data_IF_556301018366
#
_entry.id   IF_556301018366
#
_cell.length_a   1.000
_cell.length_b   1.000
_cell.length_c   1.000
_cell.angle_alpha   90.00
_cell.angle_beta   90.00
_cell.angle_gamma   90.00
#
_symmetry.space_group_name_H-M   'P 1'
#
loop_
_entity.id
_entity.type
_entity.pdbx_description
1 polymer ?
#
# COMPACT_ATOMS: atom_id res chain seq x y z
N UNK A 1 -52.60 -34.04 -6.60
CA UNK A 1 -51.63 -33.20 -7.00
C UNK A 1 -51.04 -32.56 -6.70
N UNK A 2 -49.53 -33.31 -6.17
CA UNK A 2 -48.38 -32.04 -5.17
C UNK A 2 -47.62 -30.93 -6.21
N UNK A 3 -47.50 -29.90 -5.72
CA UNK A 3 -46.72 -28.89 -6.32
C UNK A 3 -45.34 -28.84 -6.21
N UNK A 4 -44.25 -29.25 -7.10
CA UNK A 4 -43.04 -29.07 -6.96
C UNK A 4 -42.90 -27.75 -6.91
N UNK A 5 -42.49 -26.91 -5.55
CA UNK A 5 -41.66 -25.78 -5.88
C UNK A 5 -40.19 -26.15 -6.09
N UNK A 6 -39.58 -26.13 -7.13
CA UNK A 6 -38.28 -25.67 -7.68
C UNK A 6 -37.49 -24.59 -6.99
N UNK A 7 -36.76 -24.60 -5.70
CA UNK A 7 -35.68 -23.57 -5.03
C UNK A 7 -34.44 -23.93 -6.24
N UNK A 8 -34.68 -22.46 -6.88
CA UNK A 8 -32.97 -22.30 -7.47
C UNK A 8 -32.71 -21.62 -6.58
N UNK A 9 -31.52 -22.10 -6.49
CA UNK A 9 -30.33 -21.78 -5.39
C UNK A 9 -29.46 -21.01 -6.70
N UNK A 10 -29.90 -19.88 -7.07
CA UNK A 10 -29.05 -19.12 -7.45
C UNK A 10 -27.27 -19.06 -7.20
N UNK A 11 -26.30 -19.54 -8.10
CA UNK A 11 -24.90 -19.49 -7.42
C UNK A 11 -24.80 -18.06 -7.46
N UNK A 12 -24.54 -17.23 -6.91
CA UNK A 12 -23.76 -15.81 -7.31
C UNK A 12 -22.35 -16.32 -7.67
N UNK A 13 -22.05 -16.33 -8.77
CA UNK A 13 -20.55 -16.20 -8.69
C UNK A 13 -20.21 -14.84 -8.45
N UNK A 14 -19.23 -15.07 -7.52
CA UNK A 14 -18.75 -13.38 -6.80
C UNK A 14 -17.33 -13.27 -8.04
N UNK A 15 -17.62 -12.35 -8.70
CA UNK A 15 -17.06 -12.00 -10.17
C UNK A 15 -16.21 -10.89 -9.13
N UNK A 16 -15.61 -11.78 -8.45
CA UNK A 16 -14.07 -10.85 -8.40
C UNK A 16 -12.82 -10.66 -9.10
N UNK A 17 -12.85 -9.54 -9.62
CA UNK A 17 -11.56 -9.53 -10.99
C UNK A 17 -10.65 -10.00 -10.30
N UNK A 18 -10.27 -11.38 -10.92
CA UNK A 18 -8.18 -11.89 -10.74
C UNK A 18 -7.73 -10.74 -11.19
N UNK A 19 -6.99 -9.57 -10.08
CA UNK A 19 -5.99 -8.78 -10.64
C UNK A 19 -4.66 -9.74 -11.41
N UNK A 20 -4.52 -9.20 -12.97
CA UNK A 20 -3.48 -10.16 -13.75
C UNK A 20 -1.98 -10.14 -12.85
N UNK A 21 -1.30 -10.49 -13.14
CA UNK A 21 -0.13 -10.34 -12.64
C UNK A 21 0.70 -9.21 -13.43
N UNK A 22 1.53 -7.97 -12.37
CA UNK A 22 2.07 -7.22 -12.76
C UNK A 22 3.64 -7.52 -12.64
N UNK A 23 4.39 -6.73 -13.70
CA UNK A 23 6.00 -6.75 -13.55
C UNK A 23 6.52 -5.53 -13.35
N UNK A 24 7.47 -5.43 -12.30
CA UNK A 24 8.06 -3.95 -11.94
C UNK A 24 9.54 -4.42 -11.49
N UNK A 25 10.12 -2.83 -11.20
CA UNK A 25 11.59 -2.81 -10.35
C UNK A 25 10.56 -2.05 -9.33
N UNK A 26 12.16 -2.57 -8.30
CA UNK A 26 12.37 -1.52 -7.13
C UNK A 26 12.36 -0.48 -7.19
N UNK A 27 13.17 0.36 -8.55
CA UNK A 27 13.35 1.14 -8.77
C UNK A 27 12.27 2.22 -9.06
N UNK A 28 11.36 1.21 -9.55
CA UNK A 28 9.76 2.14 -10.46
C UNK A 28 9.00 2.49 -9.08
N UNK A 29 9.56 1.86 -7.62
CA UNK A 29 8.99 2.72 -6.72
C UNK A 29 9.51 3.52 -5.63
N UNK A 30 10.74 3.77 -6.42
CA UNK A 30 11.27 4.80 -5.22
C UNK A 30 11.17 6.26 -5.21
N UNK A 31 10.02 6.61 -5.69
CA UNK A 31 9.15 7.62 -5.49
C UNK A 31 8.02 7.81 -4.19
N UNK A 32 7.79 6.48 -3.96
CA UNK A 32 6.68 6.06 -2.40
C UNK A 32 7.81 5.73 -1.26
N UNK A 33 9.75 5.72 -1.50
CA UNK A 33 10.28 5.62 -0.65
C UNK A 33 11.35 6.44 -0.55
N UNK A 34 10.93 7.79 -0.53
CA UNK A 34 12.30 9.05 -0.43
C UNK A 34 13.37 8.89 0.65
N UNK A 35 13.06 7.98 1.28
CA UNK A 35 14.07 8.10 3.33
C UNK A 35 14.65 6.09 2.72
N UNK A 36 14.58 5.85 2.42
CA UNK A 36 14.70 4.50 1.98
C UNK A 36 15.85 4.20 0.88
N UNK A 37 17.00 3.78 1.46
CA UNK A 37 18.35 3.36 0.96
C UNK A 37 17.63 1.82 0.12
N UNK A 38 17.80 2.02 -1.73
CA UNK A 38 17.57 1.29 -2.43
C UNK A 38 19.18 0.81 -2.05
N UNK A 39 18.73 -1.19 -2.12
CA UNK A 39 19.94 -1.71 -2.07
C UNK A 39 20.49 -2.01 -0.88
N UNK A 40 19.13 -2.07 0.31
CA UNK A 40 19.59 -2.50 1.39
C UNK A 40 18.68 -3.69 1.79
N UNK A 41 18.80 -3.84 3.04
CA UNK A 41 18.20 -5.37 3.25
C UNK A 41 16.84 -5.47 2.73
N UNK A 42 16.36 -4.35 3.09
CA UNK A 42 14.68 -4.60 3.07
C UNK A 42 13.82 -4.35 1.46
N UNK A 43 15.21 -3.46 0.98
CA UNK A 43 14.89 -2.76 -0.48
C UNK A 43 16.09 -3.25 -1.21
N UNK A 44 16.00 -4.85 -1.69
CA UNK A 44 17.35 -5.21 -2.04
C UNK A 44 17.47 -5.27 -4.04
N UNK A 45 18.48 -5.23 -4.25
CA UNK A 45 18.37 -5.15 -5.45
C UNK A 45 17.01 -4.38 -6.47
N UNK A 46 17.46 -2.76 -6.75
CA UNK A 46 16.46 -2.11 -7.51
C UNK A 46 15.95 -2.51 -8.52
N UNK A 47 16.94 -3.00 -9.35
CA UNK A 47 16.90 -3.40 -10.71
C UNK A 47 16.09 -4.54 -11.07
N UNK A 48 16.32 -5.06 -9.81
CA UNK A 48 15.39 -7.15 -10.13
C UNK A 48 14.03 -6.75 -10.55
N UNK A 49 13.78 -7.52 -11.86
CA UNK A 49 12.14 -8.00 -12.48
C UNK A 49 11.40 -8.62 -10.87
N UNK A 50 10.82 -8.17 -10.64
CA UNK A 50 9.83 -8.77 -9.46
C UNK A 50 8.18 -8.70 -9.99
N UNK A 51 7.46 -9.31 -9.72
CA UNK A 51 6.02 -9.80 -10.34
C UNK A 51 5.03 -9.88 -9.29
N UNK A 52 4.10 -9.20 -9.10
CA UNK A 52 3.01 -9.07 -8.17
C UNK A 52 2.39 -10.06 -8.48
N UNK A 53 1.37 -10.62 -8.17
CA UNK A 53 0.46 -11.86 -8.59
C UNK A 53 1.33 -12.99 -9.73
N UNK A 54 2.45 -13.19 -8.99
CA UNK A 54 3.97 -14.34 -9.52
C UNK A 54 3.72 -15.13 -8.90
N UNK A 55 4.48 -16.39 -8.82
CA UNK A 55 4.66 -17.78 -8.52
C UNK A 55 6.08 -16.89 -7.64
N UNK A 56 6.60 -15.86 -7.66
CA UNK A 56 8.33 -15.67 -6.57
C UNK A 56 7.78 -14.48 -5.43
N UNK A 57 8.71 -14.68 -4.22
CA UNK A 57 8.04 -13.83 -3.47
C UNK A 57 8.51 -12.36 -3.85
N UNK A 58 8.04 -11.45 -3.13
CA UNK A 58 8.81 -10.30 -3.51
C UNK A 58 8.86 -9.68 -2.21
N UNK A 59 10.21 -9.11 -2.27
CA UNK A 59 10.99 -8.17 -0.68
C UNK A 59 9.78 -7.31 -0.06
N UNK A 60 9.41 -7.79 1.09
CA UNK A 60 7.81 -7.10 1.87
C UNK A 60 7.77 -5.44 1.34
N UNK A 61 9.07 -4.79 1.66
CA UNK A 61 8.91 -3.21 1.20
C UNK A 61 8.24 -2.88 0.07
N UNK A 62 8.94 -3.61 -0.95
CA UNK A 62 8.45 -3.22 -2.39
C UNK A 62 7.41 -3.99 -2.75
N UNK A 63 6.72 -5.41 -1.97
CA UNK A 63 5.41 -5.65 -2.37
C UNK A 63 4.25 -4.88 -1.25
N UNK A 64 4.63 -4.40 -0.84
CA UNK A 64 3.49 -3.48 0.49
C UNK A 64 3.58 -2.04 -0.51
N UNK A 65 4.56 -1.77 -1.28
CA UNK A 65 4.33 -0.56 -1.85
C UNK A 65 3.72 -0.63 -3.16
N UNK A 66 4.18 -1.72 -3.96
CA UNK A 66 3.28 -2.05 -5.44
C UNK A 66 1.91 -2.32 -4.92
N UNK A 67 1.29 -3.20 -4.17
CA UNK A 67 0.28 -3.57 -3.68
C UNK A 67 -0.45 -2.41 -3.68
N UNK A 68 -0.27 -1.37 -3.01
CA UNK A 68 -0.37 0.58 -2.71
C UNK A 68 -0.70 0.93 -4.00
N UNK A 69 0.39 0.95 -4.69
CA UNK A 69 0.26 1.72 -6.26
C UNK A 69 -0.66 1.15 -6.90
N UNK A 70 -0.57 -0.05 -7.03
CA UNK A 70 -2.05 -0.89 -8.00
C UNK A 70 -3.04 -0.59 -7.47
N UNK A 71 -3.22 -0.49 -6.57
CA UNK A 71 -4.96 -0.38 -5.90
C UNK A 71 -5.04 1.34 -5.83
N UNK A 72 -4.11 1.96 -5.76
CA UNK A 72 -4.83 3.49 -6.01
C UNK A 72 -4.87 3.77 -7.90
N UNK A 73 -3.58 3.09 -8.84
CA UNK A 73 -4.08 3.18 -10.11
C UNK A 73 -4.60 2.53 -10.76
N UNK A 74 -5.07 1.49 -10.20
CA UNK A 74 -6.40 0.56 -10.93
C UNK A 74 -7.88 0.91 -10.56
N UNK A 75 -7.95 1.31 -9.40
CA UNK A 75 -9.72 1.80 -9.08
C UNK A 75 -9.77 3.50 -9.85
N UNK A 76 -8.54 4.03 -9.66
CA UNK A 76 -8.84 5.50 -9.70
C UNK A 76 -8.92 6.30 -8.56
N UNK A 77 -9.04 6.00 -7.34
CA UNK A 77 -9.88 6.52 -6.17
C UNK A 77 -9.09 7.89 -5.78
N UNK A 78 -7.88 7.74 -5.93
CA UNK A 78 -6.83 9.01 -5.33
C UNK A 78 -7.57 10.23 -6.60
N UNK A 79 -8.36 10.35 -7.73
CA UNK A 79 -8.15 10.80 -8.78
C UNK A 79 -9.50 11.54 -8.45
N UNK A 80 -10.23 10.78 -7.72
CA UNK A 80 -11.63 11.06 -7.54
C UNK A 80 -12.12 10.54 -6.54
N UNK A 81 -12.04 11.17 -4.79
CA UNK A 81 -12.10 10.86 -3.21
C UNK A 81 -13.37 11.53 -3.47
N UNK A 82 -14.34 11.84 -4.28
CA UNK A 82 -15.82 11.59 -3.52
C UNK A 82 -16.15 11.02 -4.53
N UNK A 83 -15.94 9.64 -5.18
CA UNK A 83 -16.57 8.85 -5.86
C UNK A 83 -16.57 7.63 -4.91
N UNK A 84 -17.78 7.41 -4.00
CA UNK A 84 -17.96 6.24 -3.12
C UNK A 84 -17.34 4.80 -4.20
N UNK A 85 -18.18 4.62 -5.12
CA UNK A 85 -17.48 3.18 -5.91
C UNK A 85 -16.12 3.20 -5.89
N UNK A 86 -15.27 4.20 -6.33
CA UNK A 86 -13.90 3.68 -6.61
C UNK A 86 -13.40 3.50 -5.29
N UNK A 87 -13.56 4.48 -4.37
CA UNK A 87 -13.13 4.35 -2.84
C UNK A 87 -13.78 2.91 -2.01
N UNK A 88 -14.40 2.35 -2.31
CA UNK A 88 -14.79 1.30 -1.38
C UNK A 88 -14.03 0.07 -3.12
N UNK A 89 -13.74 0.62 -3.90
CA UNK A 89 -12.98 -0.70 -4.68
C UNK A 89 -11.48 -0.31 -4.55
N UNK A 90 -11.25 0.77 -4.37
CA UNK A 90 -9.68 0.87 -3.47
C UNK A 90 -10.12 0.19 -1.93
N UNK A 91 -10.37 0.09 -0.96
CA UNK A 91 -10.50 -0.52 0.45
C UNK A 91 -10.90 -1.81 0.22
N UNK A 92 -11.35 -2.72 -0.61
CA UNK A 92 -11.43 -4.21 -1.22
C UNK A 92 -10.19 -4.42 -1.92
N UNK A 93 -9.33 -3.30 -2.51
CA UNK A 93 -8.34 -3.81 -3.29
C UNK A 93 -7.31 -3.99 -2.33
N UNK A 94 -7.46 -3.13 -1.44
CA UNK A 94 -6.20 -2.89 -0.04
C UNK A 94 -6.92 -4.25 0.93
N UNK A 95 -7.56 -4.19 1.48
CA UNK A 95 -8.22 -4.89 2.67
C UNK A 95 -9.30 -6.10 2.42
N UNK A 96 -9.11 -6.17 1.01
CA UNK A 96 -10.25 -7.41 0.48
C UNK A 96 -9.70 -8.71 0.22
N UNK A 97 -10.61 -9.77 0.26
CA UNK A 97 -10.45 -11.47 0.38
C UNK A 97 -9.14 -11.32 -1.34
N UNK A 98 -8.15 -12.03 -0.20
CA UNK A 98 -7.18 -12.38 -0.64
C UNK A 98 -5.93 -10.91 -1.29
N UNK A 99 -5.93 -9.76 -0.77
CA UNK A 99 -4.80 -9.00 -0.53
C UNK A 99 -4.02 -9.53 0.28
N UNK A 100 -2.41 -9.47 0.54
CA UNK A 100 -1.37 -9.32 1.05
C UNK A 100 -1.39 -8.53 2.59
N UNK A 101 -1.91 -7.25 1.63
CA UNK A 101 -0.93 -5.42 2.07
C UNK A 101 -0.93 -5.50 3.33
N UNK A 102 -1.72 -5.93 4.35
CA UNK A 102 -1.39 -6.08 5.89
C UNK A 102 -0.30 -6.69 6.13
N UNK A 103 -0.01 -7.74 5.60
CA UNK A 103 1.20 -8.70 5.91
C UNK A 103 2.14 -8.29 5.77
N UNK A 104 2.36 -7.66 4.23
CA UNK A 104 3.22 -7.14 3.29
C UNK A 104 3.90 -6.00 4.36
N UNK A 105 3.08 -5.11 4.49
CA UNK A 105 3.67 -3.89 5.73
C UNK A 105 3.92 -4.20 7.12
N UNK A 106 3.62 -5.25 7.78
CA UNK A 106 3.73 -5.62 9.12
C UNK A 106 5.25 -6.30 8.57
N UNK A 107 5.63 -7.25 7.49
CA UNK A 107 6.71 -8.02 7.43
C UNK A 107 7.58 -7.48 6.94
N UNK A 108 7.66 -5.80 6.62
CA UNK A 108 8.52 -4.76 6.03
C UNK A 108 8.96 -4.72 7.24
N UNK A 109 8.27 -4.23 8.16
CA UNK A 109 8.28 -3.65 9.54
C UNK A 109 9.46 -4.21 10.30
N UNK A 110 9.04 -5.90 10.04
CA UNK A 110 9.64 -6.48 10.73
C UNK A 110 11.34 -7.01 10.49
N UNK A 111 11.43 -6.62 9.23
CA UNK A 111 12.62 -6.59 8.20
C UNK A 111 13.66 -5.48 8.87
N UNK A 112 12.96 -4.08 8.90
CA UNK A 112 13.39 -2.93 9.29
C UNK A 112 14.08 -2.83 10.50
N UNK A 113 13.59 -3.69 11.89
CA UNK A 113 14.09 -4.00 12.82
C UNK A 113 14.76 -5.43 13.28
N UNK A 114 14.51 -6.47 12.19
CA UNK A 114 15.86 -7.72 12.59
C UNK A 114 16.99 -6.64 12.02
N UNK A 115 17.03 -5.91 10.73
CA UNK A 115 18.31 -4.98 10.27
C UNK A 115 18.92 -3.63 10.80
N UNK A 116 18.09 -3.53 12.00
CA UNK A 116 18.51 -2.02 12.74
C UNK A 116 18.26 -0.62 11.71
N UNK A 117 17.80 -0.94 10.58
CA UNK A 117 16.77 0.43 9.91
C UNK A 117 15.72 1.20 11.12
N UNK A 118 15.04 0.16 11.52
CA UNK A 118 14.24 0.40 12.70
C UNK A 118 14.79 0.25 13.95
N UNK A 119 14.41 1.05 15.26
CA UNK A 119 14.49 0.50 16.65
C UNK A 119 13.06 -0.07 16.84
N UNK A 120 12.94 -0.68 18.25
CA UNK A 120 11.83 -1.69 18.70
C UNK A 120 10.14 -0.61 18.62
N UNK A 121 10.84 0.65 19.49
CA UNK A 121 9.66 1.96 19.47
C UNK A 121 9.78 2.67 18.21
N UNK A 122 10.50 2.63 17.40
CA UNK A 122 10.13 3.20 16.23
C UNK A 122 8.95 1.81 14.78
N UNK A 123 9.13 1.01 15.43
CA UNK A 123 8.37 -0.20 14.76
C UNK A 123 7.11 -0.02 15.27
N UNK A 124 7.12 0.10 16.73
CA UNK A 124 5.77 0.04 17.34
C UNK A 124 5.13 0.95 17.01
N UNK A 125 5.58 2.40 16.96
CA UNK A 125 4.95 3.58 16.57
C UNK A 125 4.67 3.25 15.49
N UNK A 126 4.80 2.78 14.10
CA UNK A 126 4.23 2.79 12.76
C UNK A 126 2.99 1.00 13.07
N UNK A 127 3.47 0.09 13.72
CA UNK A 127 2.49 -0.84 14.00
C UNK A 127 0.94 0.13 14.58
N UNK A 128 0.72 0.94 15.44
CA UNK A 128 -0.18 1.34 16.61
C UNK A 128 -0.78 2.57 15.22
N UNK A 129 0.39 3.51 14.51
CA UNK A 129 -0.40 4.20 13.71
C UNK A 129 -1.13 3.63 12.52
N UNK A 130 -0.51 2.09 12.23
CA UNK A 130 -1.22 1.81 10.81
C UNK A 130 -2.91 0.87 11.29
N UNK A 131 -2.33 -0.02 12.44
CA UNK A 131 -3.92 -0.53 13.41
C UNK A 131 -4.90 0.87 13.26
N UNK A 132 -4.47 1.75 13.53
CA UNK A 132 -5.36 3.20 13.91
C UNK A 132 -6.17 3.59 12.33
N UNK A 133 -4.72 3.86 11.46
CA UNK A 133 -5.51 4.25 10.03
C UNK A 133 -6.45 3.11 9.25
N UNK A 134 -5.92 1.80 9.23
CA UNK A 134 -6.18 0.54 8.59
C UNK A 134 -7.99 0.48 9.16
N UNK A 135 -8.06 0.60 10.63
CA UNK A 135 -9.21 0.69 11.45
C UNK A 135 -10.28 1.45 10.80
N UNK A 136 -9.89 2.61 10.79
CA UNK A 136 -10.44 3.91 10.08
C UNK A 136 -10.84 3.80 8.73
N UNK A 137 -9.88 3.90 7.73
CA UNK A 137 -9.84 3.36 6.67
C UNK A 137 -11.30 2.61 5.83
N UNK A 138 -11.13 1.35 7.03
CA UNK A 138 -11.76 -0.24 6.94
C UNK A 138 -13.51 0.26 7.07
N UNK A 139 -13.41 1.42 7.74
CA UNK A 139 -14.51 1.51 8.86
C UNK A 139 -15.34 2.93 8.28
N UNK A 140 -15.04 3.65 7.50
CA UNK A 140 -14.85 4.88 6.79
C UNK A 140 -16.55 5.14 5.87
N UNK A 141 -17.11 5.60 6.37
CA UNK A 141 -18.22 5.97 5.84
C UNK A 141 -18.90 7.82 5.02
N UNK A 142 -18.92 8.28 4.50
CA UNK A 142 -18.63 7.93 2.93
C UNK A 142 -16.77 7.91 3.52
N UNK A 143 -15.65 7.28 3.07
CA UNK A 143 -14.59 7.01 2.63
C UNK A 143 -14.22 8.15 1.67
N UNK A 144 -13.59 9.21 1.93
CA UNK A 144 -13.64 10.15 1.03
C UNK A 144 -11.60 10.80 0.99
N UNK A 145 -10.84 9.43 1.54
CA UNK A 145 -10.09 10.17 1.59
C UNK A 145 -8.51 8.85 1.52
N UNK A 146 -7.54 8.71 0.95
CA UNK A 146 -6.30 7.76 0.77
C UNK A 146 -6.37 7.21 1.86
N UNK A 147 -5.93 5.85 1.81
CA UNK A 147 -5.34 5.23 3.20
C UNK A 147 -4.59 5.54 4.14
N UNK A 148 -3.08 6.04 2.87
CA UNK A 148 -1.86 6.91 3.56
C UNK A 148 -2.04 8.44 4.28
N UNK A 149 -3.31 9.20 3.52
CA UNK A 149 -3.39 10.64 3.53
C UNK A 149 -4.00 10.53 5.67
N UNK A 150 -4.78 9.77 6.26
CA UNK A 150 -5.17 8.98 7.58
C UNK A 150 -4.19 8.25 8.08
N UNK A 151 -3.16 7.53 7.30
CA UNK A 151 -1.70 7.44 8.59
C UNK A 151 -1.20 8.48 8.37
N UNK A 152 -1.15 9.41 8.41
CA UNK A 152 -0.16 10.72 8.58
C UNK A 152 -1.51 11.79 9.06
N UNK A 153 -2.56 11.50 8.91
CA UNK A 153 -3.62 12.06 9.96
C UNK A 153 -3.41 11.98 10.94
N UNK A 154 -3.42 10.29 11.56
CA UNK A 154 -2.83 10.03 13.01
C UNK A 154 -1.35 10.33 13.78
N UNK A 155 -0.65 10.52 13.05
CA UNK A 155 1.03 11.24 13.43
C UNK A 155 0.83 12.52 13.88
N UNK A 156 0.18 13.19 13.18
CA UNK A 156 -0.49 15.01 13.72
C UNK A 156 1.49 15.64 14.45
N UNK A 157 1.45 15.36 14.54
CA UNK A 157 3.15 15.90 15.24
C UNK A 157 4.14 14.53 15.22
N UNK A 158 5.43 15.27 14.18
CA UNK A 158 6.23 14.34 14.17
C UNK A 158 7.43 14.21 15.03
N UNK A 159 7.40 15.33 16.38
CA UNK A 159 8.46 15.41 17.42
C UNK A 159 7.89 14.24 18.20
N UNK A 160 6.89 13.46 18.15
CA UNK A 160 6.21 11.90 19.28
C UNK A 160 7.17 10.79 18.04
N UNK A 161 7.52 11.18 16.90
CA UNK A 161 8.27 10.30 16.36
C UNK A 161 9.20 9.75 17.16
N UNK A 162 9.51 8.20 17.81
CA UNK A 162 11.01 7.82 18.67
C UNK A 162 12.39 8.32 17.93
N UNK A 163 13.12 8.97 18.44
CA UNK A 163 14.40 9.25 17.53
C UNK A 163 15.21 7.67 17.59
N UNK A 164 15.70 7.87 16.58
CA UNK A 164 16.74 6.55 16.22
C UNK A 164 17.64 6.14 17.68
N UNK A 165 17.61 5.28 18.07
CA UNK A 165 18.86 4.86 19.33
C UNK A 165 20.00 3.64 19.25
N UNK A 166 19.45 3.42 17.65
CA UNK A 166 20.50 2.75 17.20
C UNK A 166 21.42 3.58 15.61
N UNK A 167 22.65 3.55 15.29
CA UNK A 167 23.33 3.80 14.10
C UNK A 167 23.01 2.41 13.45
N UNK A 168 21.92 2.38 12.21
CA UNK A 168 22.55 1.29 11.22
C UNK A 168 23.49 0.88 10.80
N UNK A 169 23.60 -0.86 11.27
CA UNK A 169 24.80 -1.47 11.01
C UNK A 169 25.15 -1.33 9.13
N UNK A 170 26.36 -1.02 9.46
CA UNK A 170 26.90 -1.81 8.03
C UNK A 170 26.96 -2.80 7.89
N UNK A 171 26.64 -3.36 6.64
CA UNK A 171 27.12 -5.07 6.15
C UNK A 171 25.07 -5.69 6.30
N UNK A 172 25.61 -5.98 5.56
CA UNK A 172 23.82 -6.52 4.55
C UNK A 172 23.80 -8.21 4.92
N UNK A 173 22.08 -8.38 5.48
CA UNK A 173 21.67 -9.36 5.60
C UNK A 173 20.08 -9.74 5.19
N UNK A 174 20.20 -9.91 3.58
CA UNK A 174 18.85 -10.33 3.40
C UNK A 174 17.88 -10.57 4.52
N UNK A 175 17.10 -9.70 5.29
CA UNK A 175 16.03 -11.03 6.31
C UNK A 175 15.51 -11.71 5.71
N UNK A 176 15.66 -13.15 6.47
CA UNK A 176 14.61 -14.31 6.20
C UNK A 176 12.91 -14.29 6.49
N UNK A 177 12.54 -12.87 6.92
CA UNK A 177 11.24 -12.68 7.46
C UNK A 177 10.00 -12.41 6.64
N UNK A 178 9.79 -13.08 5.33
CA UNK A 178 8.43 -13.00 5.09
C UNK A 178 7.89 -14.84 3.85
N UNK A 179 6.61 -14.32 4.23
CA UNK A 179 5.72 -15.48 4.00
C UNK A 179 5.82 -16.48 2.90
N UNK A 180 5.26 -17.33 2.87
CA UNK A 180 5.22 -18.64 1.62
C UNK A 180 4.83 -18.63 0.59
N UNK A 181 3.73 -17.69 0.90
CA UNK A 181 2.53 -17.34 -0.10
C UNK A 181 2.83 -16.54 -1.38
N UNK A 182 2.58 -16.18 -2.43
CA UNK A 182 2.51 -15.27 -3.61
C UNK A 182 1.94 -13.88 -3.08
N UNK A 183 2.45 -12.94 -2.93
CA UNK A 183 1.79 -11.33 -3.16
C UNK A 183 0.41 -10.78 -3.92
N UNK A 184 -0.54 -10.38 -3.51
CA UNK A 184 -1.41 -10.14 -4.54
C UNK A 184 -1.79 -9.11 -4.00
N UNK A 185 -2.96 -8.29 -4.42
CA UNK A 185 -3.84 -7.45 -3.91
C UNK A 185 -5.27 -8.18 -3.85
N UNK A 186 -6.32 -7.45 -3.07
CA UNK A 186 -7.47 -7.82 -2.42
C UNK A 186 -8.37 -8.21 -3.89
N UNK A 187 -9.42 -8.96 -3.87
CA UNK A 187 -10.18 -9.06 -5.18
C UNK A 187 -11.46 -7.50 -4.52
N UNK A 188 -11.57 -7.27 -5.99
CA UNK A 188 -12.26 -5.69 -6.11
C UNK A 188 -13.15 -5.80 -7.52
N UNK A 189 -14.24 -4.64 -7.14
CA UNK A 189 -14.94 -4.62 -8.26
C UNK A 189 -15.14 -3.20 -8.40
N UNK A 190 -14.53 -2.48 -9.34
CA UNK A 190 -15.32 -1.49 -9.60
C UNK A 190 -16.79 -1.72 -10.65
N UNK A 191 -18.01 -1.43 -10.33
CA UNK A 191 -18.83 -0.82 -10.70
C UNK A 191 -18.64 -0.49 -12.05
N UNK A 192 -19.24 -1.92 -12.87
CA UNK A 192 -19.11 -1.69 -14.40
C UNK A 192 -19.78 -0.34 -14.74
N UNK A 193 -18.82 0.87 -15.46
CA UNK A 193 -19.14 1.98 -15.99
C UNK A 193 -20.60 1.31 -16.95
N UNK A 194 -21.92 1.75 -16.83
CA UNK A 194 -22.74 1.71 -18.09
C UNK A 194 -21.83 2.62 -19.22
N UNK A 195 -21.68 2.03 -20.20
CA UNK A 195 -21.43 2.49 -21.64
C UNK A 195 -21.52 3.40 -21.84
N UNK A 196 -21.15 4.57 -21.92
CA UNK A 196 -20.91 6.27 -21.95
C UNK A 196 -20.22 6.64 -22.41
N UNK A 197 -19.58 6.25 -23.98
CA UNK A 197 -18.85 7.10 -24.50
C UNK A 197 -17.44 7.68 -23.71
N UNK A 198 -16.68 6.76 -24.26
CA UNK A 198 -14.98 7.04 -24.46
C UNK A 198 -14.78 8.22 -25.42
N UNK A 199 -15.01 9.56 -24.72
CA UNK A 199 -14.20 10.39 -25.88
C UNK A 199 -14.60 11.65 -24.43
N UNK A 200 -13.44 11.29 -23.47
CA UNK A 200 -12.97 12.16 -22.70
C UNK A 200 -11.33 11.54 -21.75
N UNK A 201 -10.80 10.55 -22.93
CA UNK A 201 -9.36 10.97 -22.52
C UNK A 201 -9.31 11.71 -22.42
N UNK A 202 -9.13 12.95 -21.89
CA UNK A 202 -8.55 14.15 -21.48
C UNK A 202 -7.25 14.31 -20.25
N UNK A 203 -6.01 14.17 -20.61
CA UNK A 203 -5.04 14.54 -19.56
C UNK A 203 -4.98 14.17 -18.26
N UNK A 204 -4.78 12.50 -17.75
CA UNK A 204 -4.22 12.91 -16.38
C UNK A 204 -3.84 14.71 -16.21
N UNK A 205 -4.05 14.88 -14.90
CA UNK A 205 -3.25 16.06 -13.96
C UNK A 205 -1.99 15.45 -13.83
N UNK A 206 -1.25 15.70 -14.04
CA UNK A 206 0.37 15.34 -13.64
C UNK A 206 0.23 15.62 -11.86
N UNK A 207 0.12 14.89 -11.14
CA UNK A 207 -0.56 14.81 -9.73
C UNK A 207 1.57 15.35 -9.26
N UNK A 208 1.88 16.22 -8.99
CA UNK A 208 3.09 16.16 -7.71
C UNK A 208 3.29 16.42 -6.64
N UNK A 209 3.51 14.97 -5.72
CA UNK A 209 3.81 15.28 -4.04
C UNK A 209 5.00 15.71 -4.07
N UNK A 210 5.04 17.19 -4.14
CA UNK A 210 5.91 17.34 -3.00
C UNK A 210 6.48 17.52 -1.74
N UNK A 211 7.55 16.89 -1.30
CA UNK A 211 8.15 16.84 0.40
C UNK A 211 9.36 17.69 0.47
N UNK A 212 9.19 18.69 1.80
CA UNK A 212 9.97 19.76 1.62
C UNK A 212 10.36 18.51 3.06
N UNK A 213 11.88 18.31 3.33
CA UNK A 213 12.09 17.93 4.72
C UNK A 213 13.29 18.99 5.38
N UNK A 214 13.42 19.01 6.59
CA UNK A 214 14.44 20.03 7.05
C UNK A 214 15.24 19.18 7.63
N UNK A 215 16.67 19.36 7.29
CA UNK A 215 17.40 17.85 7.98
C UNK A 215 18.52 18.74 9.14
N UNK A 216 18.89 17.73 10.16
CA UNK A 216 19.69 18.60 10.68
C UNK A 216 21.71 18.29 10.08
N UNK A 217 21.98 18.73 10.67
CA UNK A 217 23.63 18.61 10.62
C UNK A 217 24.36 17.42 10.00
N UNK A 218 23.71 16.17 10.98
CA UNK A 218 24.13 14.78 10.76
C UNK A 218 22.94 14.16 9.66
N UNK A 219 21.98 15.03 8.73
CA UNK A 219 21.10 14.53 7.80
C UNK A 219 20.03 13.56 8.19
N UNK A 220 19.73 14.08 9.46
CA UNK A 220 18.85 13.57 9.53
C UNK A 220 17.09 14.40 9.77
N UNK A 221 16.32 13.95 9.37
CA UNK A 221 15.16 14.53 9.14
C UNK A 221 14.50 15.61 10.30
N UNK A 222 14.40 16.41 10.36
CA UNK A 222 13.85 16.93 11.88
C UNK A 222 12.34 17.86 11.75
N UNK A 223 12.06 18.13 10.17
CA UNK A 223 10.66 18.37 10.16
C UNK A 223 10.25 18.08 8.50
N UNK A 224 9.14 17.16 8.39
CA UNK A 224 8.52 17.15 7.20
C UNK A 224 7.15 18.17 6.87
N UNK A 225 7.01 18.60 5.81
CA UNK A 225 5.56 19.14 5.11
C UNK A 225 5.45 18.21 3.58
N UNK A 226 4.03 17.98 3.28
CA UNK A 226 3.79 17.49 2.01
C UNK A 226 2.96 17.90 1.82
N UNK A 227 3.00 18.71 0.58
CA UNK A 227 1.68 19.51 -0.18
C UNK A 227 1.66 18.58 -1.48
N UNK A 228 0.45 18.71 -2.14
CA UNK A 228 -0.53 18.11 -3.25
C UNK A 228 -0.72 19.28 -4.63
N UNK A 229 0.24 19.22 -5.26
CA UNK A 229 -0.34 19.91 -6.30
C UNK A 229 -0.78 19.50 -7.34
#
# INVERSE_FOLDING_TARGET
MLSHATVLAGIVAAFGTLSAAESFTGRSLAHRMPNSKMGDACHPDPDASLTLGGSSIIPACFAEQKISDKCERDTGALADLNNASKMNAYRDCLFGAGSTYRKDREACLACKVENKIHTAAQDQFWMDIYKKSDAMFQSANPLNKGHWEITLGFIGDWSTYPKPNAQPKAGYCASKGRSSAPQNVGSYSLARRSKRSDEQASASPAWKLTVQEAFDANGAVIAASAEWH
#
